data_IF_424953230574
#
_entry.id   IF_424953230574
#
_cell.length_a   1.000
_cell.length_b   1.000
_cell.length_c   1.000
_cell.angle_alpha   90.00
_cell.angle_beta   90.00
_cell.angle_gamma   90.00
#
_symmetry.space_group_name_H-M   'P 1'
#
loop_
_entity.id
_entity.type
_entity.pdbx_description
1 polymer ?
#
# COMPACT_ATOMS: atom_id res chain seq x y z
N UNK A 1 5.99 7.61 -22.23
CA UNK A 1 6.04 7.01 -20.65
C UNK A 1 6.66 7.78 -19.39
N UNK A 2 6.44 7.74 -18.48
CA UNK A 2 6.81 8.21 -17.58
C UNK A 2 7.28 7.58 -16.39
N UNK A 3 8.08 7.37 -15.47
CA UNK A 3 8.35 6.68 -14.58
C UNK A 3 7.78 6.81 -13.03
N UNK A 4 6.96 6.20 -12.05
CA UNK A 4 6.07 6.32 -10.75
C UNK A 4 7.01 5.38 -9.73
N UNK A 5 6.81 6.00 -8.33
CA UNK A 5 7.02 5.12 -7.52
C UNK A 5 6.20 5.43 -6.65
N UNK A 6 5.44 4.05 -6.10
CA UNK A 6 4.53 3.85 -5.47
C UNK A 6 5.07 3.31 -4.11
N UNK A 7 5.15 4.15 -3.08
CA UNK A 7 5.96 4.22 -1.77
C UNK A 7 4.47 3.86 -0.55
N UNK A 8 4.67 2.59 -0.16
CA UNK A 8 3.69 2.59 1.22
C UNK A 8 3.78 2.89 2.17
N UNK A 9 2.89 2.91 2.68
CA UNK A 9 2.96 4.15 4.41
C UNK A 9 2.52 3.00 5.31
N UNK A 10 2.47 2.96 6.42
CA UNK A 10 1.53 2.53 7.57
C UNK A 10 1.99 3.37 8.75
N UNK A 11 1.14 3.99 8.98
CA UNK A 11 1.51 4.98 10.18
C UNK A 11 2.73 6.10 9.69
N UNK A 12 3.89 5.95 10.46
CA UNK A 12 5.52 6.74 10.32
C UNK A 12 5.99 5.52 9.34
N UNK A 13 5.87 4.68 9.09
CA UNK A 13 6.41 3.40 8.16
C UNK A 13 6.10 3.42 7.15
N UNK A 14 7.65 3.12 6.11
CA UNK A 14 7.38 3.58 4.49
C UNK A 14 7.80 2.19 4.01
N UNK A 15 7.45 1.96 3.23
CA UNK A 15 8.15 1.03 2.46
C UNK A 15 8.37 1.55 0.66
N UNK A 16 9.77 2.00 0.53
CA UNK A 16 10.36 2.80 -0.05
C UNK A 16 10.27 1.36 -1.69
N UNK A 17 9.54 2.00 -2.87
CA UNK A 17 9.78 1.43 -4.01
C UNK A 17 10.83 2.31 -5.09
N UNK A 18 11.98 1.64 -4.89
CA UNK A 18 13.08 2.26 -5.53
C UNK A 18 13.13 1.91 -6.88
N UNK A 19 12.08 0.75 -7.51
CA UNK A 19 11.95 0.79 -9.13
C UNK A 19 11.25 1.77 -9.45
N UNK A 20 10.05 1.51 -9.20
CA UNK A 20 9.06 2.24 -9.71
C UNK A 20 8.59 1.07 -11.08
N UNK A 21 7.58 2.23 -11.59
CA UNK A 21 7.15 1.96 -12.97
C UNK A 21 7.05 2.70 -14.32
N UNK A 22 6.96 2.34 -15.25
CA UNK A 22 6.65 2.87 -16.86
C UNK A 22 5.28 2.97 -16.77
N UNK A 23 4.82 4.43 -16.58
CA UNK A 23 3.17 4.50 -17.11
C UNK A 23 2.67 5.48 -18.24
N UNK A 24 1.89 5.56 -19.10
CA UNK A 24 1.75 6.68 -19.61
C UNK A 24 1.23 7.93 -19.39
N UNK A 25 0.64 8.05 -18.09
CA UNK A 25 0.71 9.08 -17.36
C UNK A 25 -0.26 9.13 -15.68
N UNK A 26 -0.38 10.27 -15.60
CA UNK A 26 -1.38 9.95 -14.48
C UNK A 26 -2.02 9.07 -14.04
N UNK A 27 -2.85 9.04 -14.57
CA UNK A 27 -4.55 8.42 -14.84
C UNK A 27 -4.16 6.75 -14.43
N UNK A 28 -3.26 6.84 -15.63
CA UNK A 28 -2.89 4.84 -15.10
C UNK A 28 -1.65 4.97 -14.11
N UNK A 29 -1.21 5.93 -13.67
CA UNK A 29 -0.35 5.80 -12.60
C UNK A 29 -1.65 5.51 -10.99
N UNK A 30 -2.45 6.25 -11.19
CA UNK A 30 -4.03 6.14 -9.85
C UNK A 30 -4.42 4.92 -10.15
N UNK A 31 -4.66 4.33 -11.59
CA UNK A 31 -5.39 2.81 -11.55
C UNK A 31 -4.33 2.32 -11.11
N UNK A 32 -2.91 2.57 -11.15
CA UNK A 32 -1.99 1.02 -10.68
C UNK A 32 -2.06 1.08 -8.73
N UNK A 33 -2.06 2.62 -8.21
CA UNK A 33 -2.06 2.75 -6.88
C UNK A 33 -3.34 2.36 -6.58
N UNK A 34 -3.90 2.07 -6.88
CA UNK A 34 -5.38 1.55 -6.88
C UNK A 34 -5.13 -0.28 -6.76
N UNK A 35 -4.49 -0.50 -7.91
CA UNK A 35 -4.81 -2.29 -8.17
C UNK A 35 -3.51 -2.81 -6.83
N UNK A 36 -2.41 -2.12 -6.63
CA UNK A 36 -1.36 -2.65 -5.64
C UNK A 36 -2.25 -2.87 -4.49
N UNK A 37 -3.18 -1.26 -4.14
CA UNK A 37 -3.95 -1.72 -2.88
C UNK A 37 -5.11 -2.62 -2.55
N UNK A 38 -5.61 -2.79 -3.15
CA UNK A 38 -6.59 -4.24 -3.63
C UNK A 38 -6.20 -4.86 -3.13
N UNK A 39 -4.72 -5.37 -4.14
CA UNK A 39 -4.37 -6.51 -4.34
C UNK A 39 -3.76 -7.15 -3.22
N UNK A 40 -2.68 -5.74 -2.38
CA UNK A 40 -2.38 -5.96 -0.55
C UNK A 40 -3.36 -6.28 0.30
N UNK A 41 -4.43 -5.66 0.00
CA UNK A 41 -5.56 -5.70 1.50
C UNK A 41 -6.16 -7.77 0.61
N UNK A 42 -6.47 -7.70 -0.67
CA UNK A 42 -6.68 -9.20 -0.63
C UNK A 42 -5.98 -10.38 -0.21
N UNK A 43 -4.43 -10.24 -0.30
CA UNK A 43 -3.54 -11.43 -0.21
C UNK A 43 -3.37 -10.93 1.98
N UNK A 44 -3.44 -10.02 2.30
CA UNK A 44 -3.56 -9.85 3.89
C UNK A 44 -4.37 -8.72 4.40
N UNK A 45 -5.44 -9.74 4.45
CA UNK A 45 -6.90 -8.38 4.80
C UNK A 45 -6.72 -8.22 6.44
N UNK A 46 -5.31 -8.49 6.92
CA UNK A 46 -5.68 -8.24 8.64
C UNK A 46 -5.17 -6.47 8.32
N UNK A 47 -5.02 -6.04 6.89
CA UNK A 47 -4.35 -4.68 6.57
C UNK A 47 -5.98 -4.19 7.14
N UNK A 48 -6.84 -4.71 6.51
CA UNK A 48 -7.94 -4.09 6.85
C UNK A 48 -8.60 -3.90 8.22
N UNK A 49 -8.17 -4.40 9.49
CA UNK A 49 -8.28 -3.79 10.51
C UNK A 49 -7.53 -2.94 10.99
N UNK A 50 -6.37 -2.06 10.51
CA UNK A 50 -5.55 -0.90 10.77
C UNK A 50 -5.89 -0.07 9.33
N UNK A 51 -6.81 -0.34 8.68
CA UNK A 51 -6.86 0.47 7.15
C UNK A 51 -6.47 1.74 6.79
N UNK A 52 -7.38 2.62 8.06
CA UNK A 52 -7.18 3.79 8.43
C UNK A 52 -5.44 4.63 8.21
N UNK A 53 -4.68 3.62 8.84
CA UNK A 53 -3.04 3.67 8.90
C UNK A 53 -1.89 3.78 7.34
N UNK A 54 -3.01 3.14 6.35
CA UNK A 54 -2.00 2.17 5.25
C UNK A 54 -2.47 3.33 4.26
N UNK A 55 -1.34 3.71 3.22
CA UNK A 55 -1.75 5.10 2.62
C UNK A 55 -0.57 4.72 1.20
N UNK A 56 -0.51 4.92 -0.17
CA UNK A 56 0.25 4.97 -0.80
C UNK A 56 0.53 5.80 -2.10
N UNK A 57 1.84 6.50 -1.65
CA UNK A 57 1.98 7.59 -1.98
C UNK A 57 2.76 7.48 -3.79
N UNK A 58 2.37 8.54 -4.46
CA UNK A 58 3.28 8.08 -5.78
C UNK A 58 3.49 9.53 -5.85
N UNK A 59 4.69 8.98 -6.57
CA UNK A 59 6.04 9.85 -6.44
C UNK A 59 6.59 9.94 -7.46
N UNK A 60 7.26 11.09 -8.19
CA UNK A 60 8.42 11.24 -9.54
C UNK A 60 9.60 10.63 -8.90
N UNK A 61 10.68 10.40 -9.89
CA UNK A 61 11.81 10.36 -9.91
C UNK A 61 12.78 10.89 -8.66
N UNK A 62 12.55 12.44 -9.11
CA UNK A 62 12.89 13.11 -7.76
C UNK A 62 12.33 13.35 -6.83
N UNK A 63 11.38 12.35 -6.42
CA UNK A 63 10.71 11.78 -5.16
C UNK A 63 9.64 13.51 -4.81
N UNK A 64 9.25 13.93 -5.80
CA UNK A 64 8.17 14.98 -6.00
C UNK A 64 7.05 14.19 -5.80
N UNK A 65 6.03 14.54 -4.72
CA UNK A 65 4.98 13.65 -4.49
C UNK A 65 3.70 14.10 -5.12
N UNK A 66 3.38 13.50 -5.62
CA UNK A 66 1.95 13.83 -7.05
C UNK A 66 0.00 13.50 -6.22
N UNK A 67 0.37 12.24 -5.38
CA UNK A 67 -0.95 12.27 -4.32
C UNK A 67 -0.45 11.11 -3.56
N UNK A 68 -1.67 11.34 -2.74
CA UNK A 68 -1.49 9.63 -2.09
C UNK A 68 -3.05 9.18 -2.14
N UNK A 69 -2.93 7.84 -2.38
CA UNK A 69 -4.59 6.93 -1.95
C UNK A 69 -4.00 6.57 -0.65
N UNK A 70 -4.57 7.16 0.44
CA UNK A 70 -5.51 5.80 1.49
C UNK A 70 -6.19 4.77 0.92
N UNK A 71 -5.78 4.07 2.01
CA UNK A 71 -5.95 2.13 1.32
C UNK A 71 -7.81 2.26 1.46
N UNK A 72 -8.31 2.88 2.35
CA UNK A 72 -9.49 2.99 3.21
C UNK A 72 -10.35 3.97 2.03
N UNK A 73 -9.74 4.50 0.96
CA UNK A 73 -10.27 4.51 -0.16
C UNK A 73 -10.38 3.85 -1.07
N UNK A 74 -9.89 2.71 -1.20
CA UNK A 74 -9.98 1.40 -2.32
C UNK A 74 -11.22 0.55 -2.45
N UNK A 75 -11.58 0.03 -3.51
CA UNK A 75 -13.11 -0.39 -3.08
C UNK A 75 -12.45 -2.48 -3.12
N UNK A 76 -12.64 -2.49 -1.73
CA UNK A 76 -11.63 -3.52 -1.74
C UNK A 76 -12.73 -5.00 -2.58
N UNK A 77 -14.09 -4.34 -2.51
CA UNK A 77 -14.74 -5.83 -3.10
C UNK A 77 -14.85 -5.94 -4.76
N UNK A 78 -13.35 -5.15 -5.43
CA UNK A 78 -13.32 -5.03 -7.29
C UNK A 78 -13.07 -6.51 -7.14
N UNK A 79 -13.26 -6.91 -8.44
CA UNK A 79 -13.33 -7.98 -8.84
C UNK A 79 -11.62 -9.06 -9.16
N UNK A 80 -11.55 -10.16 -8.78
CA UNK A 80 -10.24 -10.60 -8.43
C UNK A 80 -9.17 -10.87 -9.47
N UNK A 81 -9.53 -10.71 -10.89
CA UNK A 81 -9.03 -10.87 -12.20
C UNK A 81 -8.38 -9.55 -12.42
N UNK A 82 -8.22 -8.18 -11.52
CA UNK A 82 -7.86 -7.39 -11.89
C UNK A 82 -6.67 -7.19 -10.67
N UNK A 83 -6.38 -8.18 -9.94
CA UNK A 83 -5.09 -8.15 -8.91
C UNK A 83 -4.05 -8.81 -9.47
N UNK A 84 -3.00 -8.14 -9.16
CA UNK A 84 -1.51 -8.15 -9.65
C UNK A 84 -1.05 -9.88 -9.12
N UNK A 85 -0.19 -10.08 -9.74
CA UNK A 85 0.54 -11.73 -9.65
C UNK A 85 1.28 -11.12 -8.40
N UNK A 86 1.85 -12.13 -8.07
CA UNK A 86 2.95 -12.19 -6.76
C UNK A 86 4.42 -11.04 -6.89
N UNK A 87 4.81 -11.47 -8.19
CA UNK A 87 5.71 -11.30 -8.48
C UNK A 87 5.80 -9.29 -8.88
N UNK A 88 4.33 -8.86 -9.06
CA UNK A 88 4.34 -7.78 -9.57
C UNK A 88 4.23 -7.27 -8.19
N UNK A 89 4.42 -7.22 -6.96
CA UNK A 89 4.27 -6.63 -5.66
C UNK A 89 4.95 -6.27 -5.38
N UNK A 90 5.15 -5.41 -4.47
CA UNK A 90 6.65 -4.87 -3.39
C UNK A 90 6.78 -6.18 -2.16
N UNK A 91 7.82 -6.38 -2.24
CA UNK A 91 8.62 -7.32 -1.35
C UNK A 91 7.58 -7.64 -0.07
N UNK A 92 6.44 -8.99 0.43
CA UNK A 92 5.97 -8.99 0.97
C UNK A 92 6.15 -8.91 2.54
N UNK A 93 7.27 -10.03 2.32
CA UNK A 93 8.37 -9.73 4.04
C UNK A 93 8.70 -8.26 4.46
N UNK A 94 8.87 -7.74 3.55
CA UNK A 94 9.09 -5.83 4.25
C UNK A 94 7.38 -5.37 4.59
N UNK A 95 6.91 -5.95 4.26
CA UNK A 95 5.32 -5.29 4.92
C UNK A 95 5.07 -5.77 6.15
N UNK A 96 5.67 -6.64 6.51
CA UNK A 96 4.98 -7.36 7.91
C UNK A 96 5.96 -6.23 8.74
N UNK A 97 6.91 -5.51 8.04
CA UNK A 97 7.72 -4.38 8.95
C UNK A 97 6.74 -3.47 9.43
N UNK A 98 5.84 -2.75 8.37
CA UNK A 98 4.96 -1.49 8.35
C UNK A 98 3.99 -2.05 9.35
N UNK A 99 3.30 -3.13 10.00
CA UNK A 99 2.31 -3.30 10.69
C UNK A 99 2.50 -2.40 11.72
N UNK A 100 1.70 -1.66 12.26
CA UNK A 100 1.41 -0.75 13.83
C UNK A 100 1.91 -1.27 14.74
N UNK A 101 3.14 -0.92 15.54
CA UNK A 101 3.08 -1.46 16.82
C UNK A 101 1.94 -1.72 17.69
N UNK A 102 1.14 -0.59 17.93
CA UNK A 102 -0.17 -0.78 18.59
C UNK A 102 -0.78 -2.54 18.47
N UNK A 103 -0.55 -2.78 17.39
CA UNK A 103 -1.61 -4.29 17.09
C UNK A 103 -0.82 -5.35 18.26
N UNK A 104 0.56 -5.41 18.45
CA UNK A 104 1.09 -6.55 18.60
C UNK A 104 0.93 -6.35 20.39
N UNK A 105 0.87 -4.93 21.16
CA UNK A 105 0.75 -4.59 22.49
C UNK A 105 -0.91 -4.83 23.39
N UNK A 106 -1.80 -4.68 22.04
CA UNK A 106 -2.94 -4.22 22.68
C UNK A 106 -3.15 -5.57 23.53
N UNK A 107 -2.36 -6.69 23.42
CA UNK A 107 -3.01 -8.06 24.19
C UNK A 107 -2.86 -8.14 25.57
N UNK A 108 -3.10 -6.45 25.69
CA UNK A 108 -2.98 -6.22 26.12
C UNK A 108 -3.54 -6.00 26.68
N UNK A 109 -3.62 -5.74 27.23
CA UNK A 109 -3.93 -5.16 27.67
C UNK A 109 -4.62 -5.62 28.22
N UNK A 110 -4.60 -5.12 27.98
CA UNK A 110 -5.37 -5.04 28.16
C UNK A 110 -5.12 -5.16 28.21
N UNK A 111 -4.80 -5.03 28.37
CA UNK A 111 -5.10 -5.30 29.11
C UNK A 111 -5.11 -5.55 29.40
N UNK A 112 -4.96 -5.36 29.25
CA UNK A 112 -5.34 -5.29 29.75
C UNK A 112 -5.53 -5.45 30.31
N UNK A 113 -5.53 -4.95 30.76
CA UNK A 113 -5.52 -4.97 31.18
C UNK A 113 -5.90 -5.18 31.42
#
# INVERSE_FOLDING_TARGET
>A
MRRYHFHIRCGDRVLFDGAGRLLPGLTEAAREAERIARTLMHRDQSILETVDEWRLDVREPDDVLLFTLPFSEVHFEQFDDDLMAPDELPDTEALWSLRPRSEGMRQHPGRQR
#
